data_IF_949938883678
#
_entry.id   IF_949938883678
#
_cell.length_a   1.000
_cell.length_b   1.000
_cell.length_c   1.000
_cell.angle_alpha   90.00
_cell.angle_beta   90.00
_cell.angle_gamma   90.00
#
_symmetry.space_group_name_H-M   'P 1'
#
loop_
_entity.id
_entity.type
_entity.pdbx_description
1 polymer ?
#
# COMPACT_ATOMS: atom_id res chain seq x y z
N UNK A 1 -17.54 36.15 7.71
CA UNK A 1 -17.03 34.70 6.52
C UNK A 1 -17.62 34.91 5.36
N UNK A 2 -18.54 35.58 4.94
CA UNK A 2 -19.23 35.40 3.89
C UNK A 2 -18.67 36.90 3.00
N UNK A 3 -18.18 37.80 3.83
CA UNK A 3 -17.37 38.66 2.83
C UNK A 3 -15.74 38.57 1.71
N UNK A 4 -15.61 37.43 2.56
CA UNK A 4 -14.21 36.92 2.19
C UNK A 4 -13.96 36.26 0.94
N UNK A 5 -15.13 35.74 0.61
CA UNK A 5 -15.51 34.20 -0.21
C UNK A 5 -15.70 35.05 -1.94
N UNK A 6 -17.00 36.45 -1.65
CA UNK A 6 -17.53 37.57 -2.66
C UNK A 6 -16.16 38.06 -3.29
N UNK A 7 -15.11 38.70 -2.64
CA UNK A 7 -13.91 39.05 -3.35
C UNK A 7 -13.33 37.97 -3.81
N UNK A 8 -13.36 37.12 -3.45
CA UNK A 8 -11.96 36.00 -4.20
C UNK A 8 -12.78 35.73 -5.37
N UNK A 9 -14.14 35.47 -5.43
CA UNK A 9 -14.46 35.34 -6.36
C UNK A 9 -14.53 36.67 -7.48
N UNK A 10 -14.71 37.49 -7.07
CA UNK A 10 -14.61 38.65 -8.07
C UNK A 10 -13.31 38.35 -8.66
N UNK A 11 -12.54 38.63 -7.81
CA UNK A 11 -10.81 38.08 -7.93
C UNK A 11 -10.18 36.89 -9.38
N UNK A 12 -10.94 35.99 -8.71
CA UNK A 12 -11.12 34.88 -9.87
C UNK A 12 -11.62 35.41 -11.01
N UNK A 13 -12.40 35.79 -11.30
CA UNK A 13 -13.60 36.14 -12.44
C UNK A 13 -12.56 37.22 -13.47
N UNK A 14 -12.75 38.02 -12.66
CA UNK A 14 -11.45 39.47 -12.93
C UNK A 14 -10.43 38.72 -13.63
N UNK A 15 -9.36 37.60 -13.08
CA UNK A 15 -8.08 37.18 -13.26
C UNK A 15 -8.44 36.72 -14.79
N UNK A 16 -9.03 35.62 -14.69
CA UNK A 16 -9.71 34.89 -16.07
C UNK A 16 -10.68 36.01 -16.59
N UNK A 17 -11.15 36.54 -17.04
CA UNK A 17 -10.99 37.50 -17.47
C UNK A 17 -10.04 38.88 -18.59
N UNK A 18 -9.09 38.78 -17.48
CA UNK A 18 -8.09 39.47 -18.19
C UNK A 18 -7.07 38.64 -18.67
N UNK A 19 -7.04 37.32 -18.61
CA UNK A 19 -6.47 36.19 -18.81
C UNK A 19 -6.80 35.90 -20.32
N UNK A 20 -7.98 35.51 -20.44
CA UNK A 20 -8.82 34.99 -21.86
C UNK A 20 -8.41 36.58 -22.75
N UNK A 21 -8.65 37.49 -22.17
CA UNK A 21 -8.39 38.93 -22.84
C UNK A 21 -6.51 39.23 -23.47
N UNK A 22 -5.99 38.77 -22.83
CA UNK A 22 -4.42 38.60 -23.42
C UNK A 22 -4.31 37.03 -24.26
N UNK A 23 -5.11 36.24 -24.16
CA UNK A 23 -4.95 35.29 -25.13
C UNK A 23 -5.58 35.32 -26.36
N UNK A 24 -6.85 35.83 -26.43
CA UNK A 24 -7.46 36.34 -27.75
C UNK A 24 -6.14 37.25 -28.61
N UNK A 25 -6.02 38.38 -27.71
CA UNK A 25 -5.02 39.47 -28.55
C UNK A 25 -3.61 38.52 -28.88
N UNK A 26 -2.91 37.72 -28.04
CA UNK A 26 -2.20 36.97 -28.54
C UNK A 26 -2.64 36.30 -29.89
N UNK A 27 -3.56 34.96 -29.50
CA UNK A 27 -3.56 34.36 -30.40
C UNK A 27 -4.01 35.20 -31.92
N UNK A 28 -5.01 36.54 -31.90
CA UNK A 28 -4.92 37.32 -33.28
C UNK A 28 -3.96 37.75 -33.41
N UNK A 29 -2.31 38.12 -32.71
CA UNK A 29 -0.86 38.80 -33.25
C UNK A 29 -0.33 37.20 -33.49
N UNK A 30 -0.42 35.61 -33.16
CA UNK A 30 0.42 34.94 -33.82
C UNK A 30 -0.39 34.46 -34.66
N UNK A 31 -2.00 34.24 -35.31
CA UNK A 31 -2.43 34.05 -36.53
C UNK A 31 -1.76 35.30 -37.89
N UNK A 32 -1.71 36.36 -37.48
CA UNK A 32 -1.35 37.13 -38.19
C UNK A 32 0.55 37.39 -38.71
N UNK A 33 1.13 36.97 -37.40
CA UNK A 33 2.95 36.98 -37.94
C UNK A 33 3.03 35.15 -37.77
N UNK A 34 2.29 34.52 -37.59
CA UNK A 34 2.83 33.06 -37.91
C UNK A 34 2.30 32.18 -38.88
N UNK A 35 2.90 31.99 -40.41
CA UNK A 35 2.37 31.24 -41.46
C UNK A 35 2.90 29.82 -40.99
N UNK A 36 1.77 29.10 -40.25
CA UNK A 36 1.77 27.88 -40.54
C UNK A 36 2.01 27.28 -41.82
N UNK A 37 3.49 26.66 -41.99
CA UNK A 37 3.12 25.64 -43.02
C UNK A 37 2.25 24.45 -42.49
N UNK A 38 1.53 24.31 -43.71
CA UNK A 38 0.27 23.19 -43.38
C UNK A 38 1.24 21.57 -43.01
N UNK A 39 1.45 21.34 -41.86
CA UNK A 39 2.28 20.17 -41.39
C UNK A 39 1.73 19.12 -42.81
N UNK A 40 2.25 18.20 -43.02
CA UNK A 40 2.18 17.16 -43.63
C UNK A 40 2.01 16.28 -42.43
N UNK A 41 0.88 15.66 -42.02
CA UNK A 41 0.28 14.83 -41.22
C UNK A 41 1.04 13.63 -40.84
N UNK A 42 2.75 13.47 -41.38
CA UNK A 42 3.27 12.48 -40.50
C UNK A 42 2.85 12.08 -38.74
N UNK A 43 2.48 11.09 -39.09
CA UNK A 43 2.13 10.38 -37.96
C UNK A 43 3.41 10.20 -37.10
N UNK A 44 4.01 10.37 -35.91
CA UNK A 44 5.21 10.39 -35.25
C UNK A 44 4.99 9.12 -34.58
N UNK A 45 5.93 8.26 -34.05
CA UNK A 45 6.26 7.30 -33.71
C UNK A 45 5.81 7.47 -32.69
N UNK A 46 5.14 7.80 -31.45
CA UNK A 46 4.49 8.38 -30.69
C UNK A 46 3.26 8.35 -30.99
N UNK A 47 2.41 8.59 -32.05
CA UNK A 47 1.20 8.36 -32.45
C UNK A 47 1.19 7.21 -33.22
N UNK A 48 2.10 6.42 -33.65
CA UNK A 48 1.97 4.95 -33.73
C UNK A 48 1.70 4.06 -32.73
N UNK A 49 2.42 4.14 -31.53
CA UNK A 49 2.86 3.51 -30.43
C UNK A 49 1.52 4.22 -29.54
N UNK A 50 0.60 5.21 -29.58
CA UNK A 50 -0.45 5.55 -29.39
C UNK A 50 -2.04 4.76 -29.75
N UNK A 51 -1.75 4.39 -31.23
CA UNK A 51 -3.06 3.48 -31.81
C UNK A 51 -3.00 1.71 -31.19
N UNK A 52 -1.60 1.77 -30.65
CA UNK A 52 -1.78 -0.03 -30.20
C UNK A 52 -1.87 0.53 -28.83
N UNK A 53 -1.21 1.28 -27.90
CA UNK A 53 -1.53 1.22 -26.61
C UNK A 53 -2.57 1.76 -26.15
N UNK A 54 -3.43 2.64 -26.83
CA UNK A 54 -4.56 3.52 -26.54
C UNK A 54 -5.65 2.86 -27.15
N UNK A 55 -5.82 1.79 -27.83
CA UNK A 55 -6.75 0.82 -28.32
C UNK A 55 -7.79 0.27 -27.56
N UNK A 56 -9.00 0.30 -27.27
CA UNK A 56 -9.87 0.00 -26.71
C UNK A 56 -9.83 -1.15 -26.13
N UNK A 57 -9.60 -2.02 -27.07
CA UNK A 57 -9.43 -3.78 -26.94
C UNK A 57 -8.02 -3.96 -26.29
N UNK A 58 -7.07 -3.86 -26.92
CA UNK A 58 -5.64 -4.40 -26.76
C UNK A 58 -5.20 -3.11 -25.15
N UNK A 59 -5.63 -2.34 -24.60
CA UNK A 59 -4.98 -1.09 -24.01
C UNK A 59 -5.16 -2.18 -22.60
N UNK A 60 -6.24 -2.85 -21.88
CA UNK A 60 -6.51 -3.47 -21.13
C UNK A 60 -5.29 -4.73 -20.57
N UNK A 61 -5.59 -5.52 -21.67
CA UNK A 61 -4.46 -6.27 -21.89
C UNK A 61 -2.64 -6.49 -21.38
N UNK A 62 -2.24 -5.26 -22.38
CA UNK A 62 -0.58 -4.91 -22.78
C UNK A 62 -0.44 -4.23 -21.05
N UNK A 63 -1.78 -3.56 -20.75
CA UNK A 63 -1.58 -3.13 -19.30
C UNK A 63 -1.25 -3.97 -18.45
N UNK A 64 -2.72 -5.05 -18.40
CA UNK A 64 -2.02 -6.61 -17.73
C UNK A 64 -1.09 -7.04 -17.47
N UNK A 65 -0.31 -7.10 -18.72
CA UNK A 65 0.81 -7.83 -18.98
C UNK A 65 2.14 -6.85 -18.58
N UNK A 66 1.94 -5.49 -18.48
CA UNK A 66 3.21 -4.54 -18.11
C UNK A 66 2.81 -4.81 -16.52
N UNK A 67 2.14 -4.86 -15.68
CA UNK A 67 1.87 -4.62 -14.79
C UNK A 67 2.17 -5.99 -13.64
N UNK A 68 2.13 -7.19 -14.28
CA UNK A 68 2.44 -8.72 -14.22
C UNK A 68 3.74 -8.67 -14.34
N UNK A 69 4.87 -7.67 -15.21
CA UNK A 69 6.04 -8.33 -15.56
C UNK A 69 6.77 -7.57 -14.08
N UNK A 70 5.91 -5.79 -14.29
CA UNK A 70 6.53 -5.19 -12.77
C UNK A 70 6.28 -6.19 -11.56
N UNK A 71 4.88 -6.20 -11.44
CA UNK A 71 5.22 -7.00 -9.75
C UNK A 71 5.32 -8.27 -9.77
N UNK A 72 5.82 -9.18 -11.20
CA UNK A 72 6.68 -9.95 -11.08
C UNK A 72 8.17 -9.91 -10.95
N UNK A 73 8.96 -8.90 -11.36
CA UNK A 73 10.26 -8.89 -11.08
C UNK A 73 9.98 -8.13 -9.44
N UNK A 74 9.64 -7.52 -9.07
CA UNK A 74 9.45 -6.88 -7.68
C UNK A 74 9.25 -8.03 -6.59
N UNK A 75 8.13 -8.46 -6.56
CA UNK A 75 7.50 -9.13 -5.48
C UNK A 75 7.21 -10.35 -5.94
N UNK A 76 8.01 -11.41 -7.36
CA UNK A 76 7.30 -12.43 -7.52
C UNK A 76 8.73 -13.87 -6.91
N UNK A 77 8.83 -14.41 -7.16
CA UNK A 77 9.76 -16.25 -6.67
C UNK A 77 11.12 -15.11 -6.55
N UNK A 78 12.00 -15.57 -6.00
CA UNK A 78 13.03 -14.64 -5.88
C UNK A 78 14.37 -15.45 -6.22
N UNK A 79 15.01 -14.68 -7.08
CA UNK A 79 16.41 -15.57 -7.83
C UNK A 79 16.91 -16.73 -7.36
N UNK A 80 16.85 -17.06 -5.82
CA UNK A 80 17.31 -17.84 -5.21
C UNK A 80 16.59 -18.87 -5.06
N UNK A 81 15.14 -19.42 -5.59
CA UNK A 81 14.56 -20.22 -5.31
C UNK A 81 13.68 -20.42 -7.01
N UNK A 82 15.02 -20.20 -8.40
CA UNK A 82 14.77 -20.05 -9.17
C UNK A 82 14.15 -19.36 -10.38
N UNK A 83 13.37 -18.09 -9.36
CA UNK A 83 13.10 -17.17 -10.34
C UNK A 83 13.53 -15.81 -10.80
N UNK A 84 12.42 -14.89 -11.22
CA UNK A 84 13.44 -13.83 -11.62
C UNK A 84 13.12 -12.28 -10.41
N UNK A 85 12.67 -12.77 -9.22
CA UNK A 85 12.15 -11.05 -8.52
C UNK A 85 13.76 -10.62 -8.14
N UNK A 86 14.37 -9.89 -8.31
CA UNK A 86 15.28 -8.99 -7.89
C UNK A 86 14.73 -8.44 -6.50
N UNK A 87 13.46 -7.87 -6.18
CA UNK A 87 13.20 -6.91 -5.39
C UNK A 87 13.19 -8.09 -4.59
N UNK A 88 12.64 -9.35 -4.49
CA UNK A 88 12.35 -10.35 -3.15
C UNK A 88 13.77 -11.23 -2.79
N UNK A 89 14.89 -11.28 -4.00
CA UNK A 89 16.56 -12.08 -3.40
C UNK A 89 17.17 -10.71 -2.54
N UNK A 90 16.64 -9.39 -3.22
CA UNK A 90 17.70 -8.43 -1.99
C UNK A 90 16.89 -8.12 -0.67
N UNK A 91 15.22 -8.67 -0.70
CA UNK A 91 15.13 -8.49 0.46
C UNK A 91 15.14 -9.59 1.63
N UNK A 92 15.16 -11.00 0.79
CA UNK A 92 15.25 -11.92 1.56
C UNK A 92 16.48 -11.80 1.71
N UNK A 93 17.78 -11.52 1.20
CA UNK A 93 18.92 -11.57 1.67
C UNK A 93 19.00 -10.28 2.85
N UNK A 94 17.85 -9.48 2.95
CA UNK A 94 18.37 -8.30 4.00
C UNK A 94 18.06 -8.99 5.09
N UNK A 95 16.75 -9.56 4.81
CA UNK A 95 16.33 -10.56 6.36
C UNK A 95 17.62 -11.51 6.92
N UNK A 96 17.23 -12.30 6.06
CA UNK A 96 17.76 -13.80 6.50
C UNK A 96 19.25 -13.17 7.06
N UNK A 97 19.95 -12.68 6.30
CA UNK A 97 21.59 -12.44 6.27
C UNK A 97 21.98 -11.33 7.31
N UNK A 98 21.46 -9.91 6.83
CA UNK A 98 21.73 -8.93 7.28
C UNK A 98 21.18 -8.92 8.99
N UNK A 99 19.79 -9.11 9.28
CA UNK A 99 19.11 -9.09 10.37
C UNK A 99 18.66 -10.54 10.86
N UNK A 100 18.88 -11.45 10.40
CA UNK A 100 19.03 -12.77 10.76
C UNK A 100 19.93 -13.36 11.39
N UNK A 101 21.23 -12.81 10.94
CA UNK A 101 22.79 -13.33 10.61
C UNK A 101 23.76 -12.12 12.11
N UNK A 102 23.70 -11.02 10.78
CA UNK A 102 25.38 -9.98 11.48
C UNK A 102 24.93 -9.78 12.66
N UNK A 103 23.41 -8.82 12.17
CA UNK A 103 23.05 -7.85 13.56
C UNK A 103 22.85 -8.53 14.64
N UNK A 104 21.91 -9.50 14.50
CA UNK A 104 21.57 -10.25 16.30
C UNK A 104 22.80 -10.64 16.40
N UNK A 105 23.71 -11.86 15.45
CA UNK A 105 25.10 -12.10 16.06
C UNK A 105 25.82 -10.91 16.94
N UNK A 106 26.18 -9.74 16.11
CA UNK A 106 27.39 -8.65 16.67
C UNK A 106 26.67 -7.90 17.74
N UNK A 107 25.43 -7.75 17.92
CA UNK A 107 25.17 -6.60 18.68
C UNK A 107 24.76 -7.99 19.93
N UNK A 108 24.15 -8.81 20.06
CA UNK A 108 23.95 -9.84 21.29
C UNK A 108 25.02 -10.39 21.66
N UNK A 109 26.09 -10.42 21.05
CA UNK A 109 27.55 -10.71 21.66
C UNK A 109 27.84 -9.50 22.58
N UNK A 110 28.14 -8.28 21.77
CA UNK A 110 28.43 -7.16 22.26
C UNK A 110 27.69 -6.81 23.44
N UNK A 111 25.96 -7.07 23.71
CA UNK A 111 24.91 -6.86 24.98
C UNK A 111 25.64 -7.82 25.95
N UNK A 112 25.65 -9.18 25.75
CA UNK A 112 26.25 -10.14 26.81
C UNK A 112 27.65 -9.89 26.93
N UNK A 113 28.28 -9.67 26.06
CA UNK A 113 29.77 -9.31 27.01
C UNK A 113 30.04 -7.80 27.75
N UNK A 114 28.74 -7.03 28.17
CA UNK A 114 28.45 -6.10 29.03
C UNK A 114 27.67 -6.54 30.30
N UNK A 115 27.28 -7.99 29.83
CA UNK A 115 25.92 -7.96 31.17
C UNK A 115 24.94 -7.43 31.35
N UNK A 116 23.84 -7.02 29.67
CA UNK A 116 22.90 -6.01 30.19
C UNK A 116 21.75 -7.33 30.54
N UNK A 117 21.08 -6.64 31.57
CA UNK A 117 20.09 -6.97 32.21
C UNK A 117 18.69 -8.22 31.19
N UNK A 118 18.66 -9.25 31.70
CA UNK A 118 17.93 -9.79 30.55
C UNK A 118 16.28 -8.97 29.58
N UNK A 119 15.63 -7.80 30.61
CA UNK A 119 14.51 -7.53 30.15
C UNK A 119 15.07 -6.34 29.17
N UNK A 120 16.12 -5.95 29.05
CA UNK A 120 16.70 -4.97 28.52
C UNK A 120 17.32 -5.24 27.13
N UNK A 121 17.83 -6.72 27.10
CA UNK A 121 18.23 -7.19 26.09
C UNK A 121 16.93 -7.65 25.26
N UNK A 122 16.02 -8.39 25.80
CA UNK A 122 14.80 -8.24 24.78
C UNK A 122 14.34 -6.76 24.35
N UNK A 123 14.13 -5.92 24.89
CA UNK A 123 13.61 -4.59 24.40
C UNK A 123 14.39 -4.35 23.48
N UNK A 124 16.09 -4.27 23.41
CA UNK A 124 16.71 -3.95 22.26
C UNK A 124 16.91 -4.92 20.79
N UNK A 125 16.73 -6.33 21.09
CA UNK A 125 17.17 -7.20 20.22
C UNK A 125 15.24 -7.35 19.50
N UNK A 126 14.34 -7.88 20.33
CA UNK A 126 12.81 -7.99 20.04
C UNK A 126 12.61 -6.98 19.32
N UNK A 127 12.47 -5.73 20.67
CA UNK A 127 11.43 -4.37 20.11
C UNK A 127 12.26 -3.64 19.41
N UNK A 128 13.32 -3.18 19.28
CA UNK A 128 14.23 -1.95 18.44
C UNK A 128 14.81 -2.87 17.43
N UNK A 129 15.67 -3.69 17.14
CA UNK A 129 16.55 -4.37 16.44
C UNK A 129 15.58 -5.23 15.52
N UNK A 130 14.38 -6.20 15.56
CA UNK A 130 13.39 -6.49 14.99
C UNK A 130 11.92 -5.57 14.39
N UNK A 131 11.90 -4.86 15.08
CA UNK A 131 11.26 -3.00 14.60
C UNK A 131 12.11 -2.41 13.63
N UNK A 132 13.18 -2.38 13.30
CA UNK A 132 14.59 -1.59 12.21
C UNK A 132 14.07 -2.56 11.43
N UNK A 133 14.13 -4.02 11.36
CA UNK A 133 14.86 -5.26 10.51
C UNK A 133 13.34 -5.31 10.04
N UNK A 134 12.08 -5.33 10.13
CA UNK A 134 10.67 -5.41 9.55
C UNK A 134 10.97 -4.39 8.34
N UNK A 135 10.85 -2.81 8.98
CA UNK A 135 10.72 -1.66 8.08
C UNK A 135 11.94 -1.84 6.75
N UNK A 136 13.79 -2.28 7.16
CA UNK A 136 14.76 -2.06 6.31
C UNK A 136 14.56 -3.89 5.93
N UNK A 137 14.12 -4.82 5.91
CA UNK A 137 14.00 -5.87 5.55
C UNK A 137 12.87 -5.66 4.52
N UNK A 138 11.75 -4.57 4.51
CA UNK A 138 11.26 -4.64 3.29
C UNK A 138 11.78 -3.45 2.25
N UNK A 139 12.70 -2.67 2.62
CA UNK A 139 13.24 -1.68 1.86
C UNK A 139 13.59 -1.80 0.38
N UNK A 140 14.36 -2.76 0.49
CA UNK A 140 14.62 -3.11 -1.06
C UNK A 140 14.13 -3.42 -2.18
N UNK A 141 12.75 -4.59 -1.74
CA UNK A 141 11.52 -4.73 -2.25
C UNK A 141 10.42 -3.43 -3.30
N UNK A 142 10.49 -2.47 -2.19
CA UNK A 142 10.15 -1.08 -1.86
C UNK A 142 10.96 -0.27 -3.44
N UNK A 143 12.16 -0.40 -3.09
CA UNK A 143 12.76 0.21 -4.42
C UNK A 143 12.55 -0.09 -5.71
N UNK A 144 12.68 -1.24 -5.68
CA UNK A 144 13.11 -1.84 -6.76
C UNK A 144 11.40 -1.85 -7.28
N UNK A 145 10.57 -1.79 -7.16
CA UNK A 145 8.68 -1.09 -7.14
C UNK A 145 8.64 0.03 -7.80
N UNK A 146 9.52 0.98 -6.92
CA UNK A 146 9.26 2.05 -6.90
C UNK A 146 10.43 2.74 -8.72
N UNK A 147 11.32 1.83 -8.52
CA UNK A 147 11.91 2.13 -9.73
C UNK A 147 11.49 1.54 -11.26
N UNK A 148 10.90 0.53 -10.72
CA UNK A 148 10.27 0.33 -12.79
C UNK A 148 8.97 1.50 -12.35
N UNK A 149 8.24 2.08 -10.96
CA UNK A 149 7.31 2.55 -11.28
C UNK A 149 7.84 4.17 -11.88
N UNK A 150 8.67 4.63 -11.68
CA UNK A 150 9.51 5.87 -12.06
C UNK A 150 9.50 5.72 -13.54
N UNK A 151 10.34 4.83 -14.17
CA UNK A 151 10.50 4.36 -14.97
C UNK A 151 9.13 4.33 -16.13
N UNK A 152 8.07 3.73 -15.73
CA UNK A 152 6.98 3.67 -16.49
C UNK A 152 6.18 5.01 -16.36
N UNK A 153 6.33 5.63 -15.17
CA UNK A 153 5.94 7.70 -15.35
C UNK A 153 6.77 8.50 -16.37
N UNK A 154 8.11 8.38 -16.74
CA UNK A 154 8.99 9.34 -16.95
C UNK A 154 8.61 8.62 -18.85
N UNK A 155 8.61 7.52 -18.80
CA UNK A 155 7.96 7.29 -20.72
C UNK A 155 6.89 7.73 -20.57
N UNK A 156 5.88 8.35 -19.75
CA UNK A 156 4.66 8.88 -19.92
C UNK A 156 4.04 7.63 -20.47
N UNK A 157 3.96 6.23 -20.06
CA UNK A 157 2.62 5.62 -20.47
C UNK A 157 1.96 5.42 -19.58
N UNK A 158 1.88 5.77 -17.44
CA UNK A 158 0.87 6.30 -17.02
C UNK A 158 0.19 7.44 -17.13
N UNK A 159 0.32 8.24 -18.06
CA UNK A 159 -0.68 9.04 -18.47
C UNK A 159 -1.84 9.07 -19.26
N UNK A 160 -1.30 7.52 -20.14
CA UNK A 160 -1.98 6.79 -21.19
C UNK A 160 -3.19 6.23 -20.52
N UNK A 161 -2.24 5.03 -19.63
CA UNK A 161 -3.63 4.11 -18.30
C UNK A 161 -4.24 5.33 -17.84
N UNK A 162 -4.11 6.41 -17.37
CA UNK A 162 -5.06 6.88 -16.37
C UNK A 162 -6.60 7.61 -18.00
N UNK A 163 -5.72 7.81 -18.87
CA UNK A 163 -6.71 8.79 -20.26
C UNK A 163 -7.88 7.36 -20.37
N UNK A 164 -7.00 6.03 -20.49
CA UNK A 164 -7.78 5.20 -21.08
C UNK A 164 -9.71 4.89 -20.01
N UNK A 165 -8.39 4.77 -18.21
CA UNK A 165 -9.49 4.05 -17.50
C UNK A 165 -10.25 5.28 -16.69
N UNK A 166 -10.30 6.69 -17.21
CA UNK A 166 -10.71 7.91 -16.77
C UNK A 166 -12.59 7.72 -17.58
N UNK A 167 -12.90 7.08 -18.03
CA UNK A 167 -13.81 6.40 -18.73
C UNK A 167 -15.03 5.47 -18.29
N UNK A 168 -14.13 4.88 -16.86
CA UNK A 168 -14.83 4.00 -16.73
C UNK A 168 -14.94 4.73 -15.04
N UNK A 169 -13.75 5.14 -14.12
CA UNK A 169 -13.81 5.62 -12.98
C UNK A 169 -15.09 6.67 -12.89
N UNK A 170 -14.91 7.64 -13.40
CA UNK A 170 -16.07 8.52 -14.29
C UNK A 170 -17.46 7.95 -13.66
N UNK A 171 -17.66 7.17 -13.96
CA UNK A 171 -19.15 6.35 -13.64
C UNK A 171 -19.28 6.03 -12.04
N UNK A 172 -18.55 5.88 -11.64
CA UNK A 172 -18.36 5.96 -9.82
C UNK A 172 -18.12 7.08 -9.21
N UNK A 173 -17.71 7.84 -9.77
CA UNK A 173 -17.75 9.43 -9.53
C UNK A 173 -16.37 9.73 -8.64
N UNK A 174 -15.43 8.72 -9.36
CA UNK A 174 -14.00 9.28 -9.42
C UNK A 174 -13.00 9.37 -10.66
N UNK A 175 -11.81 10.17 -10.24
CA UNK A 175 -11.49 10.63 -11.30
C UNK A 175 -10.87 9.92 -12.22
N UNK A 176 -10.85 10.13 -13.30
CA UNK A 176 -9.58 9.32 -14.32
C UNK A 176 -8.14 9.06 -13.43
N UNK A 177 -7.30 10.51 -13.13
CA UNK A 177 -6.55 10.43 -12.22
C UNK A 177 -6.52 9.54 -11.17
N UNK A 178 -7.42 8.86 -10.48
CA UNK A 178 -7.53 8.24 -9.29
C UNK A 178 -7.55 6.88 -9.81
N UNK A 179 -7.18 6.25 -10.65
CA UNK A 179 -6.99 5.22 -11.28
C UNK A 179 -5.28 4.52 -10.75
N UNK A 180 -4.51 5.24 -11.06
CA UNK A 180 -3.34 5.59 -10.88
C UNK A 180 -2.74 5.03 -9.53
N UNK A 181 -3.20 5.63 -8.43
CA UNK A 181 -2.95 5.69 -7.21
C UNK A 181 -3.57 4.39 -6.54
N UNK A 182 -4.69 3.74 -7.13
CA UNK A 182 -5.84 2.40 -6.68
C UNK A 182 -4.76 1.30 -7.25
N UNK A 183 -4.21 1.55 -8.86
CA UNK A 183 -3.53 0.55 -9.44
C UNK A 183 -1.89 0.31 -8.69
N UNK A 184 -1.19 1.07 -8.57
CA UNK A 184 -0.43 0.47 -7.69
C UNK A 184 -0.38 0.91 -6.34
N UNK A 185 -1.63 0.90 -5.80
CA UNK A 185 -2.15 0.29 -4.56
C UNK A 185 -2.28 -1.37 -4.55
N UNK A 186 -2.46 -2.03 -5.63
CA UNK A 186 -2.04 -3.22 -5.59
C UNK A 186 -1.26 -3.64 -5.60
N UNK A 187 -0.20 -3.15 -5.66
CA UNK A 187 1.20 -3.93 -4.75
C UNK A 187 1.69 -3.28 -3.59
N UNK A 188 1.61 -2.09 -3.82
CA UNK A 188 1.57 -1.39 -2.29
C UNK A 188 1.04 -0.43 -1.71
N UNK A 189 0.32 -0.24 -0.55
CA UNK A 189 -0.37 0.79 -0.28
C UNK A 189 -0.16 2.27 -0.29
N UNK A 190 1.43 1.99 0.41
CA UNK A 190 2.01 3.43 0.04
C UNK A 190 2.56 4.02 -1.07
N UNK A 191 2.94 3.51 -1.46
CA UNK A 191 3.35 4.26 -3.04
C UNK A 191 2.11 4.30 -3.71
N UNK A 192 0.53 3.60 -3.66
CA UNK A 192 -0.49 4.05 -3.87
C UNK A 192 -0.91 5.30 -3.41
N UNK A 193 -1.00 5.50 -1.81
CA UNK A 193 -1.11 6.91 -1.41
C UNK A 193 -0.68 8.11 -1.76
N UNK A 194 1.07 7.82 -1.69
CA UNK A 194 2.03 8.86 -2.49
C UNK A 194 1.73 8.99 -3.82
N UNK A 195 0.91 8.41 -4.61
CA UNK A 195 0.75 9.09 -6.07
C UNK A 195 -0.45 9.71 -6.51
N UNK A 196 -1.45 9.83 -5.30
CA UNK A 196 -2.49 10.55 -5.10
C UNK A 196 -2.26 11.83 -5.02
N UNK A 197 -0.70 12.70 -4.62
CA UNK A 197 -0.52 13.79 -4.80
C UNK A 197 -0.36 14.07 -6.17
N UNK A 198 0.12 13.70 -7.42
CA UNK A 198 -0.80 14.00 -8.40
C UNK A 198 -1.68 14.68 -8.98
N UNK A 199 -3.16 14.16 -7.87
CA UNK A 199 -4.28 14.90 -8.17
C UNK A 199 -4.70 16.22 -7.70
N UNK A 200 -4.56 17.07 -8.68
CA UNK A 200 -4.67 18.79 -8.46
C UNK A 200 -5.83 18.75 -7.49
N UNK A 201 -7.26 18.35 -7.54
CA UNK A 201 -8.49 18.56 -6.84
C UNK A 201 -8.23 18.06 -5.80
N UNK A 202 -8.44 18.83 -4.64
CA UNK A 202 -8.24 18.46 -3.07
C UNK A 202 -9.51 17.46 -2.74
N UNK A 203 -10.81 17.25 -3.17
CA UNK A 203 -11.61 16.53 -2.96
C UNK A 203 -11.22 15.00 -3.67
N UNK A 204 -11.18 15.10 -4.58
CA UNK A 204 -11.20 13.68 -5.38
C UNK A 204 -9.82 13.16 -5.15
N UNK A 205 -8.09 14.10 -4.60
CA UNK A 205 -8.01 13.58 -3.82
C UNK A 205 -7.98 12.74 -2.52
N UNK A 206 -8.51 13.53 -1.78
CA UNK A 206 -8.99 12.62 -0.44
C UNK A 206 -9.93 11.76 -0.95
N UNK A 207 -10.85 11.75 -1.66
CA UNK A 207 -11.68 10.65 -1.96
C UNK A 207 -10.61 9.21 -2.35
N UNK A 208 -9.45 9.72 -2.90
CA UNK A 208 -8.76 8.34 -3.96
C UNK A 208 -7.88 8.27 -2.37
N UNK A 209 -7.58 8.70 -1.86
CA UNK A 209 -6.63 8.29 -0.49
C UNK A 209 -7.49 7.06 0.58
N UNK A 210 -8.63 7.55 0.63
CA UNK A 210 -9.50 7.25 1.61
C UNK A 210 -9.75 5.75 0.84
N UNK A 211 -9.83 5.58 -0.62
CA UNK A 211 -10.42 4.52 -1.19
C UNK A 211 -9.21 3.22 -1.74
N UNK A 212 -8.06 3.83 -1.75
CA UNK A 212 -7.29 3.08 -2.61
C UNK A 212 -6.25 2.09 -1.89
N UNK A 213 -6.58 2.07 -0.48
CA UNK A 213 -6.29 1.07 0.82
C UNK A 213 -7.25 -0.24 0.51
N UNK A 214 -8.12 -0.17 0.15
CA UNK A 214 -9.41 -1.54 0.10
C UNK A 214 -8.68 -2.24 -1.08
N UNK A 215 -8.33 -2.09 -2.17
CA UNK A 215 -7.72 -3.27 -2.66
C UNK A 215 -6.47 -4.14 -1.96
N UNK A 216 -6.63 -5.05 -2.42
CA UNK A 216 -5.08 -6.35 -1.81
C UNK A 216 -4.05 -5.68 -2.32
N UNK A 217 -3.24 -5.60 -1.20
CA UNK A 217 -1.89 -5.51 -1.66
C UNK A 217 -1.26 -6.58 -1.34
N UNK A 218 -0.11 -7.20 -1.90
CA UNK A 218 0.97 -8.31 -1.36
C UNK A 218 1.21 -8.34 0.13
N UNK A 219 1.34 -7.10 0.81
CA UNK A 219 1.33 -7.11 2.45
C UNK A 219 0.19 -7.94 2.98
N UNK A 220 -1.18 -8.31 2.48
CA UNK A 220 -2.36 -8.73 2.53
C UNK A 220 -2.46 -10.10 1.91
N UNK A 221 -1.86 -10.72 0.81
CA UNK A 221 -1.82 -12.08 0.28
C UNK A 221 -1.60 -13.13 1.46
N UNK A 222 -0.34 -13.05 2.53
CA UNK A 222 -0.14 -14.14 3.19
C UNK A 222 -1.64 -14.48 4.12
N UNK A 223 -2.51 -13.42 4.31
CA UNK A 223 -4.02 -13.40 5.46
C UNK A 223 -4.97 -14.18 4.05
N UNK A 224 -4.66 -13.89 3.26
CA UNK A 224 -5.29 -14.43 2.12
C UNK A 224 -5.51 -16.05 2.18
N UNK A 225 -3.95 -16.00 1.26
CA UNK A 225 -3.27 -17.37 1.52
C UNK A 225 -3.45 -18.44 3.34
N UNK A 226 -3.32 -17.94 4.16
CA UNK A 226 -3.72 -18.43 5.36
C UNK A 226 -5.43 -18.75 5.40
N UNK A 227 -6.20 -18.18 4.94
CA UNK A 227 -7.25 -18.21 5.13
C UNK A 227 -8.28 -19.57 3.97
N UNK A 228 -7.69 -19.08 2.93
CA UNK A 228 -7.78 -20.13 1.76
C UNK A 228 -7.47 -21.13 1.99
N UNK A 229 -6.11 -21.37 2.52
CA UNK A 229 -5.59 -22.94 3.19
C UNK A 229 -6.03 -23.64 4.18
N UNK A 230 -6.60 -22.98 4.86
CA UNK A 230 -6.99 -23.44 6.88
C UNK A 230 -8.40 -23.79 6.42
N UNK A 231 -9.14 -22.82 5.39
CA UNK A 231 -10.61 -23.05 5.44
C UNK A 231 -10.88 -23.99 4.01
N UNK A 232 -10.60 -23.39 3.35
CA UNK A 232 -10.94 -23.80 1.75
C UNK A 232 -9.95 -24.42 1.14
N UNK A 233 -8.98 -25.34 1.16
CA UNK A 233 -7.79 -26.50 0.89
C UNK A 233 -7.22 -25.53 -0.19
N UNK A 234 -6.79 -24.43 0.30
CA UNK A 234 -6.12 -23.76 -0.56
C UNK A 234 -6.86 -23.31 -2.40
N UNK A 235 -8.19 -22.89 -2.44
CA UNK A 235 -9.32 -22.86 -3.43
C UNK A 235 -8.23 -21.23 -3.78
N UNK A 236 -7.74 -21.19 -4.98
CA UNK A 236 -7.59 -19.91 -5.49
C UNK A 236 -9.14 -18.66 -5.50
N UNK A 237 -10.18 -19.52 -5.95
CA UNK A 237 -11.68 -18.92 -5.74
C UNK A 237 -11.26 -17.50 -4.81
N UNK A 238 -10.71 -17.97 -3.41
CA UNK A 238 -10.63 -16.73 -2.37
C UNK A 238 -10.15 -16.11 -2.65
N UNK A 239 -8.74 -16.24 -3.29
CA UNK A 239 -8.08 -15.28 -3.75
C UNK A 239 -8.82 -13.93 -4.44
N UNK A 240 -9.34 -14.95 -6.11
CA UNK A 240 -9.83 -13.87 -6.80
C UNK A 240 -11.36 -13.35 -5.82
N UNK A 241 -11.62 -13.77 -5.39
CA UNK A 241 -12.95 -12.86 -4.72
C UNK A 241 -12.81 -11.80 -3.39
N UNK A 242 -11.55 -11.52 -3.03
CA UNK A 242 -10.97 -10.91 -2.10
C UNK A 242 -10.42 -9.81 -2.89
N UNK A 243 -10.09 -9.93 -4.34
CA UNK A 243 -9.45 -9.14 -5.39
C UNK A 243 -11.27 -8.14 -5.62
N UNK A 244 -12.00 -8.88 -5.72
CA UNK A 244 -13.64 -8.41 -6.41
C UNK A 244 -14.19 -7.53 -5.15
N UNK A 245 -13.97 -8.57 -3.77
CA UNK A 245 -14.50 -7.56 -2.53
C UNK A 245 -13.69 -6.11 -2.47
N UNK A 246 -12.43 -5.88 -2.77
CA UNK A 246 -11.80 -4.98 -2.41
C UNK A 246 -12.33 -3.82 -3.62
N UNK A 247 -12.56 -4.04 -5.23
CA UNK A 247 -12.62 -3.19 -5.64
C UNK A 247 -14.36 -3.01 -6.01
N UNK A 248 -15.40 -3.63 -5.46
CA UNK A 248 -16.36 -3.47 -4.69
C UNK A 248 -16.69 -2.46 -3.73
N UNK A 249 -15.42 -2.34 -2.80
CA UNK A 249 -15.45 -1.28 -1.88
C UNK A 249 -15.00 -0.53 -2.25
N UNK A 250 -14.30 0.03 -3.31
CA UNK A 250 -13.62 1.07 -3.71
C UNK A 250 -15.09 2.08 -4.07
N UNK A 251 -15.58 1.31 -5.24
CA UNK A 251 -16.83 1.55 -5.83
C UNK A 251 -18.33 1.91 -5.10
N UNK A 252 -18.50 1.14 -3.63
CA UNK A 252 -19.52 1.65 -3.00
C UNK A 252 -18.96 2.61 -2.18
N UNK A 253 -17.84 2.53 -1.58
CA UNK A 253 -17.03 3.80 -1.18
C UNK A 253 -17.38 5.38 -1.83
N UNK A 254 -16.64 5.28 -3.21
CA UNK A 254 -16.90 6.34 -3.65
C UNK A 254 -18.26 6.58 -3.81
N UNK A 255 -19.13 5.76 -4.13
CA UNK A 255 -20.86 6.17 -4.27
C UNK A 255 -21.35 6.52 -3.49
N UNK A 256 -20.92 6.25 -1.76
CA UNK A 256 -21.44 6.58 -1.13
C UNK A 256 -20.23 8.18 -0.28
N UNK A 257 -19.43 8.71 -0.43
CA UNK A 257 -18.74 9.62 -0.44
C UNK A 257 -19.18 11.17 -1.35
N UNK A 258 -19.58 10.29 -2.40
CA UNK A 258 -20.25 11.51 -3.33
C UNK A 258 -21.73 11.90 -3.13
N UNK A 259 -22.24 11.27 -1.96
CA UNK A 259 -23.45 11.47 -1.33
C UNK A 259 -23.60 12.41 -0.50
N UNK A 260 -21.99 12.14 0.05
CA UNK A 260 -21.84 13.50 1.37
C UNK A 260 -21.44 14.76 0.85
N UNK A 261 -22.17 15.43 1.86
CA UNK A 261 -22.18 17.52 1.19
C UNK A 261 -19.92 17.78 1.28
N UNK A 262 -19.62 16.67 1.77
CA UNK A 262 -17.77 17.09 2.16
C UNK A 262 -17.73 16.61 1.11
N UNK A 263 -18.09 15.98 -0.27
CA UNK A 263 -17.34 15.32 -1.38
C UNK A 263 -18.47 15.39 -2.57
N UNK A 264 -19.66 16.09 -2.22
CA UNK A 264 -20.78 16.34 -3.50
C UNK A 264 -20.02 16.99 -4.11
N UNK A 265 -20.42 16.79 -5.70
CA UNK A 265 -19.88 17.61 -6.83
C UNK A 265 -19.51 16.47 -8.13
N UNK A 266 -19.34 17.27 -9.22
CA UNK A 266 -18.88 16.14 -10.15
C UNK A 266 -17.38 16.06 -9.96
N UNK A 267 -16.85 14.80 -10.40
CA UNK A 267 -15.67 14.64 -10.72
C UNK A 267 -14.59 16.20 -11.65
N UNK A 268 -13.46 16.33 -11.40
CA UNK A 268 -13.03 17.59 -12.35
C UNK A 268 -12.76 16.67 -13.58
N UNK A 269 -13.07 17.78 -14.54
CA UNK A 269 -12.72 16.66 -15.95
C UNK A 269 -11.35 16.58 -16.41
N UNK A 270 -10.76 15.81 -16.62
CA UNK A 270 -9.87 15.18 -17.41
C UNK A 270 -9.12 15.84 -18.29
N UNK A 271 -8.52 16.98 -18.55
CA UNK A 271 -7.98 17.46 -19.34
C UNK A 271 -6.64 17.56 -19.38
N UNK A 272 -5.51 16.23 -20.34
CA UNK A 272 -4.38 16.08 -20.40
C UNK A 272 -3.60 15.93 -21.41
N UNK A 273 -2.51 16.80 -21.83
CA UNK A 273 -2.37 16.53 -23.04
C UNK A 273 -1.07 15.76 -22.51
N UNK A 274 -1.54 14.53 -23.78
CA UNK A 274 -0.45 12.71 -23.57
C UNK A 274 0.89 13.13 -24.35
N UNK A 275 2.04 13.31 -23.03
CA UNK A 275 3.21 13.79 -23.20
C UNK A 275 3.80 12.48 -24.01
N UNK A 276 4.53 13.13 -25.16
CA UNK A 276 5.52 12.47 -26.10
C UNK A 276 6.31 11.22 -25.87
N UNK A 277 6.48 10.20 -26.13
CA UNK A 277 7.28 8.98 -25.55
C UNK A 277 8.85 9.61 -25.84
N UNK A 278 9.56 9.19 -24.64
CA UNK A 278 10.99 9.61 -24.79
C UNK A 278 11.58 8.61 -23.65
N UNK A 279 12.95 8.01 -24.48
CA UNK A 279 13.94 7.33 -23.38
C UNK A 279 14.21 7.80 -22.02
N UNK A 280 13.78 7.22 -20.84
CA UNK A 280 13.96 7.18 -19.56
C UNK A 280 15.11 8.51 -19.43
N UNK A 281 15.07 9.48 -18.70
CA UNK A 281 16.27 10.04 -18.25
C UNK A 281 16.45 9.79 -16.49
N UNK A 282 17.97 8.59 -16.68
CA UNK A 282 18.01 7.82 -15.77
C UNK A 282 18.37 8.53 -14.11
N UNK A 283 19.33 9.72 -14.71
CA UNK A 283 19.40 10.49 -13.77
C UNK A 283 17.93 11.04 -12.23
N UNK A 284 16.88 11.36 -13.43
CA UNK A 284 15.62 11.58 -12.87
C UNK A 284 15.01 10.68 -11.90
N UNK A 285 15.43 9.20 -12.84
CA UNK A 285 15.09 7.60 -12.20
C UNK A 285 15.11 7.96 -10.71
N UNK A 286 16.72 7.34 -11.12
CA UNK A 286 17.03 7.09 -9.72
C UNK A 286 16.96 8.12 -8.55
N UNK A 287 16.85 9.54 -9.23
CA UNK A 287 16.64 10.20 -7.83
C UNK A 287 15.46 10.31 -7.39
N UNK A 288 14.48 10.10 -8.47
CA UNK A 288 12.56 9.99 -8.01
C UNK A 288 13.27 8.89 -7.28
N UNK A 289 13.47 7.77 -7.00
CA UNK A 289 13.20 6.21 -6.59
C UNK A 289 14.02 6.78 -5.40
N UNK A 290 15.20 7.22 -4.99
CA UNK A 290 15.80 7.21 -3.64
C UNK A 290 14.58 8.62 -2.85
N UNK A 291 14.62 9.60 -2.88
CA UNK A 291 13.50 10.16 -2.87
C UNK A 291 12.07 9.50 -2.16
N UNK A 292 11.77 9.09 -3.21
CA UNK A 292 10.79 8.21 -2.52
C UNK A 292 10.92 7.38 -1.42
N UNK A 293 11.72 6.20 -1.63
CA UNK A 293 12.45 5.53 -0.68
C UNK A 293 13.04 5.99 0.81
N UNK A 294 13.61 7.37 0.47
CA UNK A 294 13.79 8.14 1.86
C UNK A 294 12.63 8.48 2.78
N UNK A 295 12.25 8.86 2.06
CA UNK A 295 10.20 9.55 2.02
C UNK A 295 9.55 8.06 3.18
N UNK A 296 9.92 7.48 2.74
CA UNK A 296 9.15 6.24 2.96
C UNK A 296 10.00 5.79 4.40
N UNK A 297 11.29 5.52 4.14
CA UNK A 297 12.25 5.10 5.51
C UNK A 297 12.00 5.94 7.10
N UNK A 298 12.11 7.21 6.07
CA UNK A 298 11.66 8.49 7.06
C UNK A 298 10.04 8.58 7.61
N UNK A 299 8.75 8.22 7.19
CA UNK A 299 7.76 8.70 7.87
C UNK A 299 7.38 7.24 8.56
N UNK A 300 7.49 5.88 7.82
CA UNK A 300 6.83 4.97 7.88
C UNK A 300 7.70 4.43 9.12
N UNK A 301 9.29 4.07 8.67
CA UNK A 301 9.76 3.59 9.67
C UNK A 301 9.96 4.44 11.05
N UNK A 302 9.76 5.30 11.62
CA UNK A 302 9.15 6.18 12.87
C UNK A 302 8.30 5.43 13.53
N UNK A 303 7.05 5.25 12.67
CA UNK A 303 5.84 4.99 13.02
C UNK A 303 6.06 3.61 13.57
N UNK A 304 6.55 2.68 12.46
CA UNK A 304 6.55 1.39 12.61
C UNK A 304 7.32 1.32 13.80
N UNK A 305 8.80 1.87 13.99
CA UNK A 305 9.46 0.93 15.28
C UNK A 305 9.03 1.68 16.24
N UNK A 306 8.36 2.95 16.31
CA UNK A 306 7.32 3.33 17.55
C UNK A 306 6.17 2.32 18.36
N UNK A 307 5.75 1.75 17.11
CA UNK A 307 4.54 0.91 17.39
C UNK A 307 4.92 -0.72 17.71
N UNK A 308 5.95 -1.14 17.22
CA UNK A 308 6.97 -2.45 17.54
C UNK A 308 7.31 -2.79 19.00
N UNK A 309 8.25 -1.28 19.64
CA UNK A 309 8.33 -1.51 20.76
C UNK A 309 7.38 -1.45 21.54
N UNK A 310 6.29 -0.35 21.62
CA UNK A 310 4.51 -0.50 22.39
C UNK A 310 4.33 -2.01 22.35
N UNK A 311 4.01 -2.28 21.09
CA UNK A 311 3.58 -3.72 21.23
C UNK A 311 4.83 -5.00 21.79
N UNK A 312 6.12 -4.55 21.51
CA UNK A 312 6.63 -5.70 22.48
C UNK A 312 6.91 -5.26 24.13
N UNK A 313 6.51 -4.07 24.94
CA UNK A 313 6.05 -4.04 25.88
C UNK A 313 4.99 -4.43 26.24
N UNK A 314 3.83 -4.22 25.19
CA UNK A 314 2.03 -4.57 25.85
C UNK A 314 2.35 -6.23 25.77
N UNK A 315 3.29 -7.18 25.11
CA UNK A 315 3.42 -8.97 25.17
C UNK A 315 4.20 -9.06 26.10
N UNK A 316 5.35 -8.53 26.45
CA UNK A 316 6.34 -8.87 27.22
C UNK A 316 6.10 -8.71 28.81
N UNK A 317 4.80 -7.87 29.25
CA UNK A 317 4.89 -7.55 30.54
C UNK A 317 3.22 -7.87 30.91
N UNK A 318 2.77 -8.35 31.75
CA UNK A 318 1.58 -8.79 32.48
C UNK A 318 1.42 -9.12 33.70
N UNK A 319 0.22 -9.64 34.22
CA UNK A 319 0.10 -9.92 35.51
C UNK A 319 0.32 -11.90 35.42
N UNK A 320 1.51 -12.33 36.50
CA UNK A 320 1.21 -13.86 36.93
C UNK A 320 0.95 -13.82 37.80
N UNK A 321 0.43 -14.72 39.22
CA UNK A 321 0.19 -14.38 40.00
C UNK A 321 -0.22 -13.44 40.84
N UNK A 322 -0.44 -12.42 40.53
CA UNK A 322 -0.92 -11.16 41.38
C UNK A 322 -0.09 -10.08 41.36
N UNK A 323 1.55 -10.65 40.48
CA UNK A 323 2.50 -9.64 40.37
C UNK A 323 2.98 -8.82 39.11
N UNK A 324 2.71 -7.56 38.76
CA UNK A 324 3.09 -7.01 37.35
C UNK A 324 4.82 -7.13 36.98
N UNK A 325 5.13 -8.23 36.14
CA UNK A 325 6.37 -8.62 35.78
C UNK A 325 6.38 -8.81 34.37
N UNK A 326 7.66 -9.37 33.67
CA UNK A 326 7.40 -10.05 32.42
C UNK A 326 6.94 -11.46 32.43
N UNK A 327 6.40 -11.59 31.10
CA UNK A 327 5.22 -13.15 30.98
C UNK A 327 5.75 -13.76 30.45
N UNK A 328 5.99 -15.09 30.86
CA UNK A 328 6.17 -15.97 29.16
C UNK A 328 5.32 -16.79 28.59
N UNK A 329 4.00 -16.48 28.93
CA UNK A 329 2.69 -17.19 28.66
C UNK A 329 1.81 -15.71 28.38
N UNK A 330 2.01 -15.49 27.11
CA UNK A 330 1.03 -14.27 26.22
C UNK A 330 -0.26 -14.40 26.02
N UNK A 331 -0.94 -15.54 26.64
CA UNK A 331 -2.21 -15.52 27.93
C UNK A 331 -1.86 -14.50 28.55
N UNK A 332 -1.64 -14.26 29.55
CA UNK A 332 -1.25 -13.58 30.56
C UNK A 332 -1.06 -11.99 30.00
N UNK A 333 -0.27 -11.74 29.22
CA UNK A 333 -0.21 -10.08 28.88
C UNK A 333 -1.26 -9.28 28.88
N UNK A 334 -0.72 -8.04 28.82
CA UNK A 334 -0.97 -6.50 29.03
C UNK A 334 -1.87 -6.80 27.84
N UNK A 335 -1.39 -7.03 26.17
CA UNK A 335 -2.42 -6.90 25.34
C UNK A 335 -3.96 -8.19 25.27
N UNK A 336 -3.00 -9.20 25.53
CA UNK A 336 -4.19 -10.49 25.75
C UNK A 336 -5.50 -9.79 26.62
N UNK A 337 -5.35 -9.27 27.83
CA UNK A 337 -5.81 -8.41 28.90
C UNK A 337 -7.15 -7.45 28.15
N UNK A 338 -6.44 -6.27 27.21
CA UNK A 338 -6.55 -5.64 26.62
C UNK A 338 -7.77 -6.01 25.36
N UNK A 339 -7.19 -7.14 24.59
CA UNK A 339 -7.57 -7.69 23.01
C UNK A 339 -8.92 -7.97 24.01
N UNK A 340 -8.80 -9.42 24.93
CA UNK A 340 -9.99 -9.67 25.82
C UNK A 340 -11.44 -9.19 25.82
N UNK A 341 -11.19 -7.61 26.09
CA UNK A 341 -11.96 -6.44 26.89
C UNK A 341 -12.46 -5.84 25.59
N UNK A 342 -11.80 -5.95 24.33
CA UNK A 342 -11.97 -5.61 22.89
C UNK A 342 -12.45 -6.58 22.09
N UNK A 343 -12.41 -7.85 22.33
CA UNK A 343 -12.79 -8.72 21.49
C UNK A 343 -14.39 -8.91 21.19
N UNK A 344 -15.54 -8.48 22.33
CA UNK A 344 -16.56 -8.39 22.10
C UNK A 344 -17.04 -7.35 20.96
N UNK A 345 -16.10 -6.63 20.44
CA UNK A 345 -16.41 -5.51 19.31
C UNK A 345 -16.71 -6.33 18.19
N UNK A 346 -16.12 -7.49 18.16
CA UNK A 346 -16.00 -8.24 16.45
C UNK A 346 -16.62 -9.78 16.68
N UNK A 347 -17.14 -9.33 17.88
CA UNK A 347 -18.18 -10.62 18.22
C UNK A 347 -19.37 -10.95 17.25
N UNK A 348 -20.20 -9.62 17.15
CA UNK A 348 -21.26 -9.60 15.62
C UNK A 348 -20.73 -9.98 14.37
N UNK A 349 -19.25 -10.07 14.23
CA UNK A 349 -18.71 -10.74 12.84
C UNK A 349 -17.98 -12.23 12.83
N UNK A 350 -18.66 -12.64 14.06
CA UNK A 350 -18.43 -13.93 14.16
C UNK A 350 -16.86 -14.66 14.56
N UNK A 351 -15.89 -13.66 14.42
CA UNK A 351 -14.23 -13.64 15.29
C UNK A 351 -13.88 -13.14 16.74
N UNK A 352 -14.88 -13.00 17.25
CA UNK A 352 -15.05 -12.44 18.71
C UNK A 352 -13.88 -13.02 19.69
N UNK A 353 -12.83 -13.29 19.36
CA UNK A 353 -11.64 -14.43 19.89
C UNK A 353 -10.66 -13.10 20.46
N UNK A 354 -9.99 -13.51 21.15
CA UNK A 354 -8.77 -12.29 21.71
C UNK A 354 -7.47 -12.74 20.85
N UNK A 355 -7.76 -14.07 20.42
CA UNK A 355 -6.23 -14.21 19.21
C UNK A 355 -6.45 -13.40 18.22
N UNK A 356 -7.52 -13.38 17.41
CA UNK A 356 -8.03 -12.60 16.07
C UNK A 356 -7.83 -11.67 16.56
N UNK A 357 -8.41 -11.03 17.70
CA UNK A 357 -8.36 -9.14 18.16
C UNK A 357 -6.56 -8.89 18.07
N UNK A 358 -6.07 -9.50 18.51
CA UNK A 358 -4.29 -9.19 19.06
C UNK A 358 -3.87 -9.17 17.14
N UNK A 359 -4.19 -10.23 16.57
CA UNK A 359 -3.63 -10.32 14.94
C UNK A 359 -3.99 -9.49 14.57
N UNK A 360 -5.46 -8.82 14.43
CA UNK A 360 -6.08 -7.72 13.41
C UNK A 360 -4.74 -6.33 14.20
N UNK A 361 -4.66 -5.93 15.50
CA UNK A 361 -4.22 -5.42 16.04
C UNK A 361 -2.61 -5.06 15.33
N UNK A 362 -1.92 -6.19 15.66
CA UNK A 362 -0.54 -6.27 14.86
C UNK A 362 -0.39 -6.02 13.04
N UNK A 363 -1.74 -6.38 13.00
CA UNK A 363 -2.09 -5.91 11.49
C UNK A 363 -2.28 -4.31 11.14
N UNK A 364 -2.43 -4.11 11.65
CA UNK A 364 -2.44 -2.69 11.65
C UNK A 364 -0.90 -1.73 11.39
N UNK A 365 0.36 -2.60 11.95
CA UNK A 365 1.69 -1.97 12.28
C UNK A 365 2.24 -2.48 10.22
N UNK A 366 1.95 -4.03 10.25
CA UNK A 366 2.37 -4.51 8.82
C UNK A 366 1.77 -6.23 8.90
N UNK A 367 0.54 -5.68 7.89
CA UNK A 367 -0.16 -6.83 7.47
C UNK A 367 0.15 -8.04 7.30
N UNK A 368 1.41 -8.19 6.93
CA UNK A 368 2.23 -9.40 6.99
C UNK A 368 2.08 -10.26 8.58
N UNK A 369 1.97 -9.67 9.41
CA UNK A 369 2.76 -10.07 10.72
C UNK A 369 1.68 -10.67 11.00
N UNK A 370 0.17 -10.43 10.56
CA UNK A 370 -1.22 -11.02 10.53
C UNK A 370 -0.86 -12.76 10.83
N UNK A 371 0.03 -13.59 9.92
CA UNK A 371 0.41 -14.58 9.98
C UNK A 371 1.10 -14.93 11.09
N UNK A 372 2.29 -14.29 11.25
CA UNK A 372 3.17 -14.74 12.17
C UNK A 372 3.10 -14.34 13.58
N UNK A 373 1.70 -12.99 13.75
CA UNK A 373 1.02 -13.04 15.00
C UNK A 373 0.48 -14.30 15.14
N UNK A 374 -0.44 -15.27 14.23
CA UNK A 374 -0.84 -16.78 14.59
C UNK A 374 -0.13 -17.88 15.01
N UNK A 375 0.93 -17.69 14.23
CA UNK A 375 1.95 -18.47 14.74
C UNK A 375 2.32 -18.72 16.15
N UNK A 376 2.64 -17.33 16.82
CA UNK A 376 3.35 -17.08 18.17
C UNK A 376 2.12 -17.43 19.09
N UNK A 377 0.81 -17.13 18.55
CA UNK A 377 -0.43 -17.35 19.75
C UNK A 377 -0.60 -18.93 19.51
N UNK A 378 -0.11 -19.36 18.66
CA UNK A 378 -0.55 -20.94 18.52
C UNK A 378 -0.05 -21.60 19.46
N UNK A 379 1.33 -20.77 19.76
CA UNK A 379 2.94 -21.51 20.05
C UNK A 379 3.73 -22.35 18.88
N UNK A 380 3.32 -21.97 18.07
CA UNK A 380 4.23 -22.77 17.07
C UNK A 380 5.59 -22.60 17.25
N UNK A 381 6.42 -24.19 17.79
CA UNK A 381 7.84 -24.33 17.77
C UNK A 381 8.44 -24.60 16.55
N UNK A 382 8.03 -24.70 15.55
CA UNK A 382 9.09 -24.67 14.64
C UNK A 382 10.05 -23.52 14.16
N UNK A 383 11.58 -23.60 13.19
CA UNK A 383 12.22 -22.73 13.59
C UNK A 383 11.67 -21.36 12.37
N UNK A 384 10.52 -21.91 11.55
CA UNK A 384 10.24 -20.81 10.45
C UNK A 384 8.58 -20.85 10.09
N UNK A 385 8.21 -20.19 10.28
CA UNK A 385 6.60 -19.83 9.96
C UNK A 385 7.05 -19.85 8.32
N UNK A 386 5.96 -20.57 7.25
CA UNK A 386 5.72 -20.33 5.96
C UNK A 386 4.80 -18.95 5.73
N UNK A 387 5.03 -17.91 4.13
CA UNK A 387 4.64 -17.16 4.34
C UNK A 387 3.47 -17.11 4.67
N UNK A 388 2.31 -18.08 4.09
CA UNK A 388 1.02 -18.34 4.19
C UNK A 388 0.61 -19.40 5.33
N UNK A 389 1.60 -19.19 6.22
CA UNK A 389 1.07 -20.14 7.72
C UNK A 389 0.94 -21.44 7.51
N UNK A 390 1.25 -22.46 6.15
CA UNK A 390 0.99 -23.76 6.56
C UNK A 390 0.93 -24.61 7.29
N UNK A 391 1.69 -24.42 8.20
CA UNK A 391 1.98 -25.36 9.17
C UNK A 391 1.19 -25.03 10.71
N UNK A 392 0.15 -23.80 10.47
CA UNK A 392 -0.93 -23.52 11.11
C UNK A 392 -2.16 -23.60 10.65
N UNK A 393 -2.21 -23.92 9.71
CA UNK A 393 -3.57 -23.98 8.51
C UNK A 393 -4.61 -25.25 10.18
N UNK A 394 -4.41 -26.26 10.37
CA UNK A 394 -5.18 -27.23 10.92
C UNK A 394 -5.49 -26.73 12.69
N UNK A 395 -4.64 -25.73 13.21
CA UNK A 395 -4.99 -24.91 14.73
C UNK A 395 -6.36 -23.65 14.05
N UNK A 396 -5.79 -22.74 13.07
CA UNK A 396 -6.78 -22.11 13.05
C UNK A 396 -8.01 -22.57 12.36
N UNK A 397 -8.05 -23.87 11.59
CA UNK A 397 -9.60 -24.47 11.33
C UNK A 397 -9.86 -24.92 12.89
N UNK A 398 -9.25 -25.51 13.67
CA UNK A 398 -10.11 -26.30 14.61
C UNK A 398 -10.75 -24.90 15.46
N UNK A 399 -10.25 -22.98 15.84
CA UNK A 399 -10.63 -22.02 16.51
C UNK A 399 -11.71 -21.49 15.55
N UNK A 400 -11.83 -21.78 13.93
CA UNK A 400 -12.59 -20.68 13.44
C UNK A 400 -13.30 -21.42 12.44
N UNK A 401 -14.80 -21.24 12.03
CA UNK A 401 -15.61 -21.43 10.99
C UNK A 401 -15.11 -21.00 9.46
N UNK A 402 -15.74 -21.40 8.70
CA UNK A 402 -15.70 -21.15 7.21
C UNK A 402 -15.89 -19.53 6.90
N UNK A 403 -17.33 -19.41 7.59
CA UNK A 403 -17.74 -17.93 7.45
C UNK A 403 -17.08 -16.98 8.37
N UNK A 404 -16.83 -17.43 9.85
CA UNK A 404 -15.97 -16.55 10.52
C UNK A 404 -14.55 -16.05 10.06
N UNK A 405 -13.18 -16.68 9.55
CA UNK A 405 -12.43 -17.25 9.26
C UNK A 405 -12.58 -16.40 7.72
N UNK A 406 -13.42 -16.13 6.75
CA UNK A 406 -13.71 -15.59 5.89
C UNK A 406 -14.24 -13.41 6.10
N UNK A 407 -14.94 -13.78 7.07
CA UNK A 407 -15.46 -12.30 7.57
C UNK A 407 -13.65 -11.74 8.48
N UNK A 408 -13.17 -12.64 9.01
CA UNK A 408 -11.77 -12.06 9.90
C UNK A 408 -10.80 -11.57 8.21
N UNK A 409 -10.85 -12.54 7.46
CA UNK A 409 -10.21 -12.32 6.24
C UNK A 409 -10.58 -10.67 5.42
N UNK A 410 -12.04 -10.68 5.00
CA UNK A 410 -12.60 -9.29 4.61
C UNK A 410 -12.52 -8.37 5.72
N UNK A 411 -12.56 -8.53 7.25
CA UNK A 411 -12.15 -7.59 7.70
C UNK A 411 -10.41 -7.03 7.91
N UNK A 412 -9.51 -7.51 7.60
CA UNK A 412 -8.42 -7.32 7.86
C UNK A 412 -8.28 -6.44 6.16
N UNK A 413 -8.60 -7.23 4.88
CA UNK A 413 -8.72 -6.34 3.92
C UNK A 413 -9.17 -5.21 4.13
N UNK A 414 -10.69 -4.60 4.45
CA UNK A 414 -10.96 -3.36 4.33
C UNK A 414 -10.84 -2.58 5.75
N UNK A 415 -9.94 -2.85 6.36
CA UNK A 415 -10.28 -2.11 7.83
C UNK A 415 -8.69 -0.70 7.45
N UNK A 416 -8.30 -0.23 8.41
CA UNK A 416 -7.85 0.80 8.36
C UNK A 416 -6.50 0.50 7.85
N UNK A 417 -5.45 0.50 7.41
CA UNK A 417 -4.05 0.29 6.38
C UNK A 417 -3.08 0.15 7.40
N UNK A 418 -1.83 -0.32 6.82
CA UNK A 418 -1.39 -0.63 7.91
C UNK A 418 0.00 1.03 8.23
N UNK A 419 0.35 1.09 9.20
CA UNK A 419 0.88 2.47 9.64
C UNK A 419 1.86 3.32 8.99
N UNK A 420 2.60 2.32 8.05
CA UNK A 420 3.33 2.85 6.35
C UNK A 420 2.54 3.45 6.08
N UNK A 421 1.24 3.01 5.00
CA UNK A 421 0.73 3.74 4.79
C UNK A 421 -0.37 4.96 5.46
N UNK A 422 -0.50 5.13 6.37
CA UNK A 422 -0.77 5.82 7.24
C UNK A 422 -0.40 7.04 7.65
N UNK A 423 1.22 6.66 7.67
CA UNK A 423 2.28 7.74 7.32
C UNK A 423 2.38 8.24 5.91
N UNK A 424 2.35 7.76 4.80
CA UNK A 424 2.12 8.36 3.85
C UNK A 424 0.84 9.41 3.34
N UNK A 425 -0.19 9.14 4.28
CA UNK A 425 -0.94 9.89 4.29
C UNK A 425 -1.14 11.32 4.92
N UNK A 426 -0.27 11.28 6.00
CA UNK A 426 0.55 12.56 6.47
C UNK A 426 1.08 13.29 6.07
#
# INVERSE_FOLDING_TARGET
>A
LHSTSRRQRQMCIRDSIITNQRYAYINGVVDKAVKKKARVEHLTVSDKVDQIVTNRVLALPIFAVIMYLMYSLSMGTSIADGGWAIGTFATDWTNDVLFGEIVPNALGGFLEGIGVAGWLYGLIMDGIVAGVGAVLGFVPQMLVLFFLLSILEDIGYMSRVAFIMDRIFRKFGLSGKSFIPVLVGTGCGVPGVMASRTIENERDRRMTIMTTCFIPCGAKMPIIGLIAGAMFGGSSLVAVSAYFIGMAAIICSGIILKKTKAFAGDPAPFVMELPAYHIPAWGNVFRATWERGWSFIKRAGSVILAATVVLWFLQGFGFENGAFGMVEDQDNSVLAAIATKVAWIFAPLGFGNWKATVASVSGLIAKENVVGTFGVLYHFGGEELSENGDEIWNLVAADYTALSAYAFMIFNLLCAPCFAAMGAIK
#
